data_IF_275926975419
#
_entry.id   IF_275926975419
#
_cell.length_a   1.000
_cell.length_b   1.000
_cell.length_c   1.000
_cell.angle_alpha   90.00
_cell.angle_beta   90.00
_cell.angle_gamma   90.00
#
_symmetry.space_group_name_H-M   'P 1'
#
loop_
_entity.id
_entity.type
_entity.pdbx_description
1 polymer ?
#
# COMPACT_ATOMS: atom_id res chain seq x y z
N UNK A 1 -37.84 2.14 -9.62
CA UNK A 1 -36.82 2.45 -8.81
C UNK A 1 -35.74 1.01 -8.54
N UNK A 2 -34.77 0.63 -9.38
CA UNK A 2 -33.90 -0.55 -8.41
C UNK A 2 -32.90 0.03 -7.70
N UNK A 3 -33.11 -0.12 -6.22
CA UNK A 3 -32.19 0.26 -5.36
C UNK A 3 -31.13 -0.38 -5.70
N UNK A 4 -29.69 0.18 -5.87
CA UNK A 4 -28.23 0.16 -6.25
C UNK A 4 -27.56 -0.32 -5.00
N UNK A 5 -27.63 -1.59 -4.51
CA UNK A 5 -27.38 -2.07 -3.21
C UNK A 5 -25.55 -1.81 -3.10
N UNK A 6 -25.11 -2.29 -4.41
CA UNK A 6 -23.67 -2.20 -4.44
C UNK A 6 -23.19 -0.61 -3.90
N UNK A 7 -24.07 0.59 -4.67
CA UNK A 7 -23.63 1.49 -4.34
C UNK A 7 -23.62 1.84 -2.72
N UNK A 8 -24.26 1.72 -2.14
CA UNK A 8 -24.67 1.77 -0.63
C UNK A 8 -23.77 0.80 -0.06
N UNK A 9 -23.31 -0.12 -0.24
CA UNK A 9 -21.89 -0.76 0.26
C UNK A 9 -20.63 0.05 -0.24
N UNK A 10 -21.21 0.66 -1.27
CA UNK A 10 -19.14 1.37 -1.49
C UNK A 10 -19.07 2.72 -0.82
N UNK A 11 -20.39 3.52 -0.30
CA UNK A 11 -20.78 4.85 0.21
C UNK A 11 -19.96 4.30 1.62
N UNK A 12 -20.82 3.02 2.16
CA UNK A 12 -20.58 2.71 3.71
C UNK A 12 -18.80 2.82 3.55
N UNK A 13 -18.09 1.79 2.97
CA UNK A 13 -16.58 1.29 2.89
C UNK A 13 -16.06 3.06 2.36
N UNK A 14 -16.27 4.10 1.78
CA UNK A 14 -16.23 5.13 1.81
C UNK A 14 -15.97 6.41 3.28
N UNK A 15 -16.95 5.89 4.08
CA UNK A 15 -17.41 6.25 5.33
C UNK A 15 -16.65 5.59 6.05
N UNK A 16 -16.14 4.80 6.35
CA UNK A 16 -15.30 3.71 7.11
C UNK A 16 -14.12 4.38 7.17
N UNK A 17 -13.31 4.28 5.72
CA UNK A 17 -12.31 4.90 5.56
C UNK A 17 -12.25 5.90 5.96
N UNK A 18 -13.13 7.09 6.05
CA UNK A 18 -13.25 8.76 7.01
C UNK A 18 -13.24 8.25 8.21
N UNK A 19 -13.43 7.58 8.91
CA UNK A 19 -13.57 6.85 10.16
C UNK A 19 -11.81 6.57 10.74
N UNK A 20 -11.38 5.74 9.91
CA UNK A 20 -10.57 5.43 9.91
C UNK A 20 -9.20 6.24 9.99
N UNK A 21 -9.13 7.24 9.00
CA UNK A 21 -8.34 8.50 8.91
C UNK A 21 -8.56 9.52 10.20
N UNK A 22 -9.99 9.72 10.37
CA UNK A 22 -10.25 10.96 11.37
C UNK A 22 -9.57 10.28 12.71
N UNK A 23 -9.11 8.34 13.21
CA UNK A 23 -8.79 8.19 14.54
C UNK A 23 -7.13 8.28 14.32
N UNK A 24 -6.75 8.28 13.04
CA UNK A 24 -5.33 7.82 12.61
C UNK A 24 -4.42 9.16 12.60
N UNK A 25 -5.38 10.13 12.02
CA UNK A 25 -4.53 11.46 12.03
C UNK A 25 -4.84 12.22 14.10
N UNK A 26 -5.85 11.16 14.56
CA UNK A 26 -5.80 12.00 16.39
C UNK A 26 -4.63 10.82 17.08
N UNK A 27 -4.26 10.02 16.64
CA UNK A 27 -3.21 9.34 16.66
C UNK A 27 -1.50 10.22 16.46
N UNK A 28 -1.65 10.94 15.80
CA UNK A 28 -0.73 11.70 14.74
C UNK A 28 0.16 10.63 13.73
N UNK A 29 -0.41 9.85 13.31
CA UNK A 29 -0.14 9.10 12.53
C UNK A 29 -0.05 9.38 10.56
N UNK A 30 -0.35 10.65 10.55
CA UNK A 30 -0.28 11.41 9.01
C UNK A 30 0.38 12.42 9.47
N UNK A 31 1.86 12.82 8.90
CA UNK A 31 2.95 13.42 9.24
C UNK A 31 2.70 13.94 7.40
N UNK A 32 3.80 14.88 6.86
CA UNK A 32 4.20 15.19 5.80
C UNK A 32 3.92 13.80 4.94
N UNK A 33 4.26 14.40 3.45
CA UNK A 33 4.03 13.48 2.23
C UNK A 33 5.36 12.51 2.66
N UNK A 34 6.81 13.34 2.67
CA UNK A 34 7.79 12.48 2.61
C UNK A 34 7.97 11.35 3.83
N UNK A 35 7.16 11.64 5.41
CA UNK A 35 7.48 11.17 6.74
C UNK A 35 6.11 9.68 5.74
N UNK A 36 5.05 9.98 5.25
CA UNK A 36 4.13 9.16 4.97
C UNK A 36 4.55 7.78 3.94
N UNK A 37 5.44 8.67 2.95
CA UNK A 37 6.62 7.92 2.21
C UNK A 37 7.13 6.51 2.52
N UNK A 38 8.12 7.20 3.45
CA UNK A 38 9.29 6.36 4.41
C UNK A 38 8.40 5.74 4.87
N UNK A 39 7.22 5.64 5.77
CA UNK A 39 6.53 4.94 6.34
C UNK A 39 6.00 3.38 5.66
N UNK A 40 4.91 4.48 4.33
CA UNK A 40 4.70 2.98 3.58
C UNK A 40 5.99 2.33 2.98
N UNK A 41 7.27 3.17 2.75
CA UNK A 41 8.06 2.22 2.19
C UNK A 41 9.14 1.06 3.23
N UNK A 42 8.73 1.54 4.85
CA UNK A 42 9.13 0.27 5.54
C UNK A 42 8.06 -1.02 5.55
N UNK A 43 6.69 -0.12 5.87
CA UNK A 43 5.67 -1.17 5.98
C UNK A 43 6.35 -2.48 4.33
N UNK A 44 5.77 -1.78 3.57
CA UNK A 44 5.97 -2.49 2.26
C UNK A 44 7.04 -3.57 2.13
N UNK A 45 8.35 -2.96 2.86
CA UNK A 45 9.63 -4.02 2.94
C UNK A 45 9.14 -5.11 4.14
N UNK A 46 8.73 -4.60 5.12
CA UNK A 46 8.37 -5.75 6.15
C UNK A 46 7.28 -6.45 5.47
N UNK A 47 6.24 -6.25 4.90
CA UNK A 47 5.26 -7.36 3.87
C UNK A 47 5.80 -8.09 3.25
N UNK A 48 6.41 -7.84 2.38
CA UNK A 48 7.21 -8.62 1.20
C UNK A 48 8.24 -9.49 1.92
N UNK A 49 9.41 -8.52 2.55
CA UNK A 49 10.73 -9.88 3.08
C UNK A 49 10.60 -10.31 4.12
N UNK A 50 9.43 -10.31 5.39
CA UNK A 50 9.18 -11.19 6.47
C UNK A 50 7.76 -12.07 6.46
N UNK A 51 6.90 -10.80 6.98
CA UNK A 51 5.03 -11.13 6.69
C UNK A 51 4.63 -11.93 6.02
N UNK A 52 4.95 -11.77 4.58
CA UNK A 52 4.16 -13.00 3.41
C UNK A 52 5.00 -13.75 2.78
N UNK A 53 6.18 -13.68 3.36
CA UNK A 53 7.22 -14.76 3.24
C UNK A 53 6.42 -15.93 4.42
N UNK A 54 6.49 -15.42 5.87
CA UNK A 54 6.42 -16.23 6.87
C UNK A 54 5.25 -17.07 6.70
N UNK A 55 4.28 -15.87 6.36
CA UNK A 55 2.65 -16.71 6.18
C UNK A 55 2.64 -17.36 4.98
N UNK A 56 3.31 -17.58 3.93
CA UNK A 56 3.81 -18.77 2.90
C UNK A 56 3.84 -20.03 3.51
N UNK A 57 4.77 -19.60 4.46
CA UNK A 57 5.82 -20.97 4.90
C UNK A 57 4.66 -21.82 5.41
N UNK A 58 4.44 -21.14 6.63
CA UNK A 58 3.29 -21.35 7.51
C UNK A 58 2.34 -22.28 6.99
N UNK A 59 1.39 -21.51 5.79
CA UNK A 59 0.56 -22.17 5.27
C UNK A 59 1.15 -23.72 4.34
N UNK A 60 2.04 -23.26 3.97
CA UNK A 60 2.76 -24.67 3.55
C UNK A 60 2.84 -25.82 4.58
N UNK A 61 3.50 -25.28 5.45
CA UNK A 61 3.43 -26.86 6.60
C UNK A 61 1.96 -27.29 6.71
N UNK A 62 1.04 -26.15 6.95
CA UNK A 62 -0.46 -26.81 7.72
C UNK A 62 -1.07 -27.28 5.83
N UNK A 63 -0.91 -27.05 5.01
CA UNK A 63 -1.09 -28.33 3.52
C UNK A 63 -1.88 -27.00 3.23
N UNK A 64 -2.17 -26.12 2.99
CA UNK A 64 -2.49 -25.12 2.45
C UNK A 64 -2.49 -24.20 1.52
N UNK A 65 -1.76 -25.24 0.34
CA UNK A 65 -0.53 -24.85 -1.02
C UNK A 65 -1.43 -23.27 -1.48
N UNK A 66 -3.08 -23.41 -2.09
CA UNK A 66 -2.95 -22.59 -2.74
C UNK A 66 -3.39 -21.09 -2.04
N UNK A 67 -3.60 -21.17 -0.51
CA UNK A 67 -3.06 -20.35 0.33
C UNK A 67 -1.79 -19.57 0.11
N UNK A 68 -0.62 -20.38 0.68
CA UNK A 68 0.66 -20.05 0.15
C UNK A 68 0.70 -19.63 -0.79
N UNK A 69 0.36 -19.94 -2.24
CA UNK A 69 0.61 -19.23 -3.45
C UNK A 69 0.25 -18.21 -3.69
N UNK A 70 -1.00 -17.95 -2.90
CA UNK A 70 -1.84 -16.30 -2.64
C UNK A 70 -0.80 -15.40 -1.92
N UNK A 71 -0.39 -15.84 -0.92
CA UNK A 71 0.88 -14.89 -0.08
C UNK A 71 2.21 -14.86 -0.64
N UNK A 72 2.60 -15.44 -1.68
CA UNK A 72 3.99 -15.08 -2.40
C UNK A 72 3.32 -14.36 -3.43
N UNK A 73 2.49 -14.17 -4.36
CA UNK A 73 2.05 -13.83 -4.95
C UNK A 73 1.42 -12.35 -5.07
N UNK A 74 1.32 -11.93 -3.47
CA UNK A 74 0.75 -10.73 -2.40
C UNK A 74 2.48 -10.43 -2.37
N UNK A 75 3.42 -10.95 -1.81
CA UNK A 75 4.79 -10.22 -1.24
C UNK A 75 5.30 -9.93 -2.69
N UNK A 76 5.12 -10.37 -3.87
CA UNK A 76 5.65 -9.85 -5.10
C UNK A 76 4.75 -8.23 -5.63
N UNK A 77 3.90 -8.57 -5.53
CA UNK A 77 3.24 -6.85 -5.59
C UNK A 77 3.83 -5.75 -4.60
N UNK A 78 3.49 -6.17 -3.17
CA UNK A 78 3.72 -4.74 -2.36
C UNK A 78 5.50 -4.92 -2.54
N UNK A 79 6.54 -5.67 -3.28
CA UNK A 79 7.50 -5.55 -3.61
C UNK A 79 7.64 -4.32 -4.60
N UNK A 80 6.73 -4.58 -5.72
CA UNK A 80 6.76 -3.28 -6.66
C UNK A 80 6.16 -1.84 -6.31
N UNK A 81 5.23 -2.09 -4.97
CA UNK A 81 4.69 -0.67 -3.86
C UNK A 81 5.72 -0.44 -3.60
N UNK A 82 6.59 -1.13 -2.84
CA UNK A 82 8.13 -0.22 -2.35
C UNK A 82 8.76 0.14 -2.98
N UNK A 83 9.36 -0.17 -4.54
CA UNK A 83 10.05 0.21 -5.34
C UNK A 83 8.73 1.12 -6.13
N UNK A 84 7.98 2.22 -5.78
CA UNK A 84 7.10 2.56 -6.32
C UNK A 84 7.29 4.06 -5.62
N UNK A 85 7.04 3.63 -4.35
CA UNK A 85 7.68 4.62 -2.90
C UNK A 85 8.62 5.01 -3.01
N UNK A 86 9.82 4.41 -2.45
CA UNK A 86 11.29 4.26 -3.25
C UNK A 86 11.74 5.07 -4.28
N UNK A 87 10.93 5.67 -5.65
CA UNK A 87 10.74 6.14 -6.51
C UNK A 87 10.34 7.32 -6.08
N UNK A 88 9.32 7.59 -5.55
CA UNK A 88 8.38 8.56 -5.57
C UNK A 88 9.09 9.50 -4.15
N UNK A 89 9.46 8.69 -3.09
CA UNK A 89 10.12 9.99 -1.78
C UNK A 89 11.66 10.41 -2.27
N UNK A 90 12.56 9.44 -3.26
CA UNK A 90 13.69 9.74 -4.41
C UNK A 90 13.30 11.37 -5.08
N UNK A 91 12.02 11.17 -5.86
CA UNK A 91 12.22 12.56 -6.60
C UNK A 91 11.60 13.82 -5.65
N UNK A 92 10.58 13.85 -4.83
CA UNK A 92 10.36 14.54 -3.85
C UNK A 92 11.75 15.30 -3.18
N UNK A 93 12.80 14.47 -2.59
CA UNK A 93 14.08 14.74 -1.93
C UNK A 93 14.30 15.83 -2.63
N UNK A 94 14.66 15.85 -4.32
CA UNK A 94 15.44 15.98 -5.18
C UNK A 94 14.63 17.18 -5.90
N UNK A 95 13.67 17.28 -5.67
CA UNK A 95 12.64 18.78 -6.21
C UNK A 95 12.33 18.40 -7.70
N UNK A 96 12.33 16.76 -7.99
CA UNK A 96 12.15 16.18 -9.37
C UNK A 96 10.94 15.70 -10.14
N UNK A 97 9.85 15.89 -8.63
CA UNK A 97 8.39 15.76 -9.11
C UNK A 97 7.80 16.32 -10.54
N UNK A 98 7.89 17.44 -10.26
CA UNK A 98 7.44 18.20 -11.65
C UNK A 98 8.50 19.03 -12.38
N UNK A 99 9.40 18.27 -12.15
CA UNK A 99 10.91 18.82 -12.76
C UNK A 99 11.53 17.01 -14.03
N UNK A 100 12.20 17.06 -14.88
CA UNK A 100 12.63 16.72 -15.86
C UNK A 100 13.60 16.90 -17.14
N UNK A 101 14.65 16.12 -17.00
CA UNK A 101 15.76 16.96 -17.79
C UNK A 101 15.70 16.32 -19.32
N UNK A 102 14.97 17.76 -19.83
CA UNK A 102 14.65 17.69 -20.79
C UNK A 102 13.17 17.68 -21.44
N UNK A 103 12.87 17.63 -23.02
CA UNK A 103 11.27 17.92 -23.24
C UNK A 103 10.60 16.59 -23.02
N UNK A 104 9.69 16.85 -21.56
CA UNK A 104 8.92 15.77 -21.89
C UNK A 104 7.06 16.14 -21.69
N UNK A 105 6.15 15.13 -22.70
CA UNK A 105 4.94 15.70 -22.72
C UNK A 105 4.11 14.36 -21.48
N UNK A 106 3.49 15.05 -20.82
CA UNK A 106 2.81 14.56 -19.33
C UNK A 106 1.64 13.96 -20.05
#
# INVERSE_FOLDING_TARGET
>A
MVFNFFSLFLETAENEKEHAKLHFKKLAGIGSTIDNLKAAVAGENFEWTEMYPRMAEEAKEEGFEEIAKMFEGIAEVERKHEKRYKKLLDNLQKGEVFKRNGKVYW
#
